data_IF_996376958755
#
_entry.id   IF_996376958755
#
_cell.length_a   1.000
_cell.length_b   1.000
_cell.length_c   1.000
_cell.angle_alpha   90.00
_cell.angle_beta   90.00
_cell.angle_gamma   90.00
#
_symmetry.space_group_name_H-M   'P 1'
#
loop_
_entity.id
_entity.type
_entity.pdbx_description
1 polymer ?
#
# COMPACT_ATOMS: atom_id res chain seq x y z
N UNK A 1 -4.56 -6.57 -10.03
CA UNK A 1 -3.77 -5.84 -8.80
C UNK A 1 -2.92 -6.85 -8.53
N UNK A 2 -2.75 -7.67 -8.20
CA UNK A 2 -1.39 -8.69 -7.67
C UNK A 2 -0.05 -8.48 -8.65
N UNK A 3 -0.39 -8.98 -10.39
CA UNK A 3 0.30 -8.46 -10.98
C UNK A 3 1.30 -7.41 -11.36
N UNK A 4 -0.29 -6.16 -10.78
CA UNK A 4 0.23 -4.67 -11.19
C UNK A 4 1.52 -4.42 -10.01
N UNK A 5 1.47 -5.02 -9.13
CA UNK A 5 1.85 -4.79 -7.73
C UNK A 5 3.67 -5.69 -8.10
N UNK A 6 3.48 -6.69 -8.72
CA UNK A 6 4.83 -7.20 -9.13
C UNK A 6 5.44 -6.66 -10.66
N UNK A 7 4.77 -6.09 -11.56
CA UNK A 7 5.14 -4.87 -12.23
C UNK A 7 5.79 -4.30 -11.88
N UNK A 8 5.59 -3.28 -10.49
CA UNK A 8 6.37 -2.56 -10.17
C UNK A 8 7.04 -2.38 -9.47
N UNK A 9 7.27 -3.77 -8.30
CA UNK A 9 8.71 -3.97 -7.62
C UNK A 9 9.63 -4.78 -8.19
N UNK A 10 9.38 -5.38 -9.20
CA UNK A 10 10.54 -6.10 -9.78
C UNK A 10 11.01 -5.43 -11.43
N UNK A 11 10.81 -4.10 -11.15
CA UNK A 11 11.56 -2.95 -11.88
C UNK A 11 13.09 -3.31 -12.31
N UNK A 12 13.95 -3.42 -12.83
CA UNK A 12 15.29 -3.64 -12.13
C UNK A 12 15.90 -2.21 -12.27
N UNK A 13 15.75 -0.58 -12.95
CA UNK A 13 16.23 0.56 -12.61
C UNK A 13 15.63 0.65 -11.27
N UNK A 14 15.31 0.31 -10.33
CA UNK A 14 14.30 1.14 -9.24
C UNK A 14 14.37 0.34 -8.62
N UNK A 15 15.83 0.91 -7.56
CA UNK A 15 16.30 0.43 -5.78
C UNK A 15 15.87 0.69 -4.55
N UNK A 16 14.92 0.62 -4.54
CA UNK A 16 14.27 1.59 -3.39
C UNK A 16 14.09 0.68 -1.59
N UNK A 17 15.34 -0.05 -1.04
CA UNK A 17 15.83 -0.73 0.04
C UNK A 17 15.59 0.54 1.08
N UNK A 18 14.82 0.60 2.31
CA UNK A 18 14.69 1.68 3.06
C UNK A 18 13.63 2.50 2.66
N UNK A 19 13.36 2.40 1.44
CA UNK A 19 11.88 3.52 1.40
C UNK A 19 10.86 2.94 2.32
N UNK A 20 9.60 3.96 2.37
CA UNK A 20 8.17 4.58 2.75
C UNK A 20 7.76 4.50 1.99
N UNK A 21 6.59 3.42 1.80
CA UNK A 21 5.60 4.39 0.74
C UNK A 21 4.39 5.19 1.81
N UNK A 22 4.48 6.57 0.82
CA UNK A 22 4.22 7.77 1.92
C UNK A 22 2.52 8.13 1.15
N UNK A 23 1.88 7.61 -0.15
CA UNK A 23 0.69 7.74 -0.31
C UNK A 23 0.46 6.78 -1.87
N UNK A 24 -0.57 6.09 -1.85
CA UNK A 24 -0.53 5.37 -3.52
C UNK A 24 -1.81 6.00 -3.42
N UNK A 25 -2.23 5.90 -4.71
CA UNK A 25 -3.49 5.92 -5.76
C UNK A 25 -3.49 5.24 -6.52
N UNK A 26 -5.17 4.40 -6.54
CA UNK A 26 -5.42 3.21 -7.56
C UNK A 26 -6.47 3.59 -8.00
N UNK A 27 -6.80 3.53 -9.04
CA UNK A 27 -7.75 3.71 -10.70
C UNK A 27 -8.00 2.18 -11.47
N UNK A 28 -9.37 1.77 -11.67
CA UNK A 28 -9.12 0.17 -12.63
C UNK A 28 -10.74 1.33 -13.24
N UNK A 29 -10.37 1.00 -14.58
CA UNK A 29 -11.16 1.06 -15.32
C UNK A 29 -12.05 0.05 -15.97
N UNK A 30 -11.32 -1.34 -15.91
CA UNK A 30 -12.12 -2.69 -16.59
C UNK A 30 -11.60 -3.58 -15.49
N UNK A 31 -12.78 -4.85 -15.75
CA UNK A 31 -12.36 -5.82 -14.74
C UNK A 31 -11.16 -6.79 -15.64
N UNK A 32 -10.93 -7.34 -15.18
CA UNK A 32 -9.66 -8.56 -15.14
C UNK A 32 -10.20 -9.56 -16.03
N UNK A 33 -10.16 -9.20 -16.90
CA UNK A 33 -11.21 -10.62 -18.06
C UNK A 33 -9.47 -10.73 -18.96
N UNK A 34 -9.20 -10.30 -19.22
CA UNK A 34 -8.12 -10.43 -20.89
C UNK A 34 -6.29 -10.40 -19.81
N UNK A 35 -5.40 -11.04 -20.46
CA UNK A 35 -4.76 -10.74 -20.49
C UNK A 35 -3.62 -9.53 -20.54
N UNK A 36 -3.29 -8.96 -19.48
CA UNK A 36 -2.11 -7.25 -18.88
C UNK A 36 -0.73 -7.57 -20.01
N UNK A 37 -0.74 -6.27 -20.39
CA UNK A 37 0.82 -5.94 -20.45
C UNK A 37 0.79 -4.93 -19.63
N UNK A 38 1.87 -4.40 -18.64
CA UNK A 38 2.26 -3.53 -17.99
C UNK A 38 3.36 -2.64 -18.06
N UNK A 39 3.35 -1.46 -17.88
CA UNK A 39 4.03 -0.56 -17.94
C UNK A 39 4.73 0.05 -17.05
N UNK A 40 6.11 0.59 -16.71
CA UNK A 40 6.19 1.67 -15.42
C UNK A 40 6.65 2.67 -15.72
N UNK A 41 6.52 3.91 -15.23
CA UNK A 41 7.06 5.31 -15.39
C UNK A 41 7.52 5.70 -13.85
N UNK A 42 8.55 6.34 -14.06
CA UNK A 42 9.19 7.34 -12.77
C UNK A 42 8.34 8.36 -13.10
N UNK A 43 7.71 9.13 -12.85
CA UNK A 43 7.00 10.33 -12.70
C UNK A 43 7.61 11.90 -12.57
N UNK A 44 8.08 11.49 -11.46
CA UNK A 44 8.93 12.63 -10.84
C UNK A 44 10.31 11.87 -10.20
N UNK A 45 11.23 12.01 -9.82
CA UNK A 45 12.59 11.65 -8.47
C UNK A 45 13.12 12.47 -8.46
N UNK A 46 13.65 12.99 -6.62
CA UNK A 46 14.41 13.86 -6.13
C UNK A 46 15.10 12.67 -5.28
N UNK A 47 16.26 13.36 -4.21
CA UNK A 47 16.34 12.65 -2.96
C UNK A 47 15.67 12.66 -1.95
N UNK A 48 14.67 13.26 -2.01
CA UNK A 48 13.45 12.69 -0.91
C UNK A 48 12.49 11.79 -1.62
N UNK A 49 11.52 12.38 -2.38
CA UNK A 49 10.67 11.66 -3.00
C UNK A 49 10.89 11.23 -4.87
N UNK A 50 10.62 9.79 -4.87
CA UNK A 50 10.06 8.79 -5.92
C UNK A 50 8.76 8.87 -5.90
N UNK A 51 8.37 9.04 -6.98
CA UNK A 51 6.40 8.56 -7.70
C UNK A 51 7.08 8.29 -8.50
N UNK A 52 6.28 7.03 -8.59
CA UNK A 52 6.26 6.12 -9.30
C UNK A 52 4.57 5.73 -10.17
N UNK A 53 4.72 5.61 -11.52
CA UNK A 53 3.17 5.15 -11.98
C UNK A 53 3.20 3.84 -12.96
N UNK A 54 2.65 3.18 -12.04
CA UNK A 54 2.74 1.72 -13.06
C UNK A 54 1.00 1.01 -13.31
N UNK A 55 0.96 1.10 -14.76
CA UNK A 55 -0.59 1.12 -15.62
C UNK A 55 -0.30 -0.16 -16.38
N UNK A 56 -1.81 -1.14 -15.82
CA UNK A 56 -1.86 -2.32 -16.90
C UNK A 56 -2.77 -2.46 -17.42
N UNK A 57 -2.63 -2.39 -19.45
CA UNK A 57 -3.32 -2.30 -20.43
C UNK A 57 -3.80 -3.88 -20.44
N UNK A 58 -5.02 -3.33 -21.24
CA UNK A 58 -5.63 -4.80 -22.25
C UNK A 58 -6.33 -3.85 -23.80
N UNK A 59 -5.52 -4.69 -24.46
CA UNK A 59 -5.59 -4.50 -26.28
C UNK A 59 -5.43 -2.40 -26.63
N UNK A 60 -4.29 -2.55 -25.72
CA UNK A 60 -3.70 -0.96 -25.89
C UNK A 60 -4.43 0.21 -24.46
N UNK A 61 -5.64 -0.49 -24.21
CA UNK A 61 -6.68 0.58 -23.32
C UNK A 61 -6.14 0.35 -22.33
N UNK A 62 -6.12 1.70 -21.13
CA UNK A 62 -5.52 1.39 -19.93
C UNK A 62 -6.81 0.69 -19.20
N UNK A 63 -6.77 -0.26 -18.27
CA UNK A 63 -7.42 -1.47 -17.68
C UNK A 63 -7.25 -0.81 -15.90
N UNK A 64 -6.12 -0.63 -15.62
CA UNK A 64 -5.39 -0.42 -13.74
C UNK A 64 -4.48 0.86 -13.67
N UNK A 65 -4.82 1.39 -13.32
CA UNK A 65 -3.00 2.49 -12.76
C UNK A 65 -3.26 2.46 -11.07
N UNK A 66 -1.57 2.38 -10.82
CA UNK A 66 -1.39 2.86 -9.62
C UNK A 66 -0.17 3.96 -9.82
N UNK A 67 -0.51 4.83 -8.59
CA UNK A 67 0.58 5.60 -8.58
C UNK A 67 0.85 5.60 -6.97
N UNK A 68 2.82 5.35 -6.93
CA UNK A 68 2.90 4.71 -5.85
C UNK A 68 4.27 5.90 -4.84
N UNK A 69 4.16 6.60 -3.99
CA UNK A 69 4.74 8.12 -3.49
C UNK A 69 5.72 7.45 -2.37
N UNK A 70 7.07 7.00 -3.33
CA UNK A 70 7.89 6.34 -2.20
C UNK A 70 8.60 7.66 -1.29
N UNK A 71 9.00 7.60 0.02
CA UNK A 71 9.94 8.88 1.04
C UNK A 71 11.16 7.92 0.80
N UNK A 72 12.17 8.73 0.13
CA UNK A 72 13.47 7.99 0.19
C UNK A 72 14.01 8.77 1.67
N UNK A 73 14.92 7.50 2.22
CA UNK A 73 15.56 8.06 3.27
C UNK A 73 15.03 8.82 4.40
N UNK A 74 13.56 8.23 4.49
CA UNK A 74 12.37 8.69 5.67
C UNK A 74 13.06 7.96 6.76
N UNK A 75 13.26 8.71 7.80
CA UNK A 75 14.03 8.38 9.30
C UNK A 75 11.88 8.24 9.43
N UNK A 76 11.31 6.97 10.06
CA UNK A 76 10.34 7.19 10.89
C UNK A 76 10.25 7.33 12.40
N UNK A 77 9.65 8.85 12.04
CA UNK A 77 9.57 9.47 13.43
C UNK A 77 9.03 8.78 14.61
N UNK A 78 9.40 8.54 15.65
CA UNK A 78 8.61 8.03 17.01
C UNK A 78 7.31 8.32 16.86
N UNK A 79 6.45 7.57 17.14
CA UNK A 79 4.70 7.95 17.29
C UNK A 79 4.50 8.94 18.80
N UNK A 80 4.53 10.51 18.09
CA UNK A 80 3.99 11.31 18.80
C UNK A 80 2.89 10.43 19.68
N UNK A 81 3.08 10.97 21.00
CA UNK A 81 2.06 10.32 21.56
C UNK A 81 0.48 11.33 21.05
N UNK A 82 -0.30 10.48 19.76
CA UNK A 82 -1.44 10.80 20.03
C UNK A 82 -2.40 10.46 20.81
N UNK A 83 -2.86 11.20 21.32
CA UNK A 83 -4.24 10.75 22.32
C UNK A 83 -4.87 9.43 22.06
N UNK A 84 -4.64 8.24 22.59
CA UNK A 84 -5.50 7.32 23.12
C UNK A 84 -6.89 7.16 22.42
N UNK A 85 -6.44 6.94 20.92
CA UNK A 85 -8.18 6.65 20.33
C UNK A 85 -8.61 5.38 20.97
N UNK A 86 -9.41 5.52 22.23
CA UNK A 86 -10.14 3.98 22.04
C UNK A 86 -10.75 3.76 21.53
N UNK A 87 -10.77 2.50 20.95
CA UNK A 87 -10.92 1.80 19.76
C UNK A 87 -12.43 2.07 19.29
N UNK A 88 -12.47 3.16 18.69
CA UNK A 88 -13.64 3.58 18.14
C UNK A 88 -14.47 3.25 16.54
N UNK A 89 -13.37 2.06 16.29
CA UNK A 89 -13.43 1.17 15.09
C UNK A 89 -13.86 0.22 15.14
N UNK A 90 -14.18 -0.68 13.69
CA UNK A 90 -14.26 -2.08 13.91
C UNK A 90 -13.51 -2.53 13.78
N UNK A 91 -13.05 -3.70 13.88
CA UNK A 91 -11.68 -5.30 13.89
C UNK A 91 -11.78 -5.17 12.40
N UNK A 92 -10.77 -5.03 11.85
CA UNK A 92 -11.09 -4.99 10.35
C UNK A 92 -10.08 -6.70 10.34
N UNK A 93 -8.55 -6.56 10.12
CA UNK A 93 -7.79 -7.12 9.99
C UNK A 93 -6.54 -7.70 11.01
N UNK A 94 -5.95 -8.61 10.68
CA UNK A 94 -4.88 -9.69 11.79
C UNK A 94 -3.97 -9.53 10.64
N UNK A 95 -3.11 -9.24 10.06
CA UNK A 95 -1.76 -9.55 9.15
C UNK A 95 -1.27 -10.24 9.57
N UNK A 96 -0.94 -12.20 9.31
CA UNK A 96 0.08 -12.84 10.18
C UNK A 96 1.34 -12.70 9.40
N UNK A 97 2.42 -13.51 10.09
CA UNK A 97 3.91 -13.16 8.90
C UNK A 97 3.90 -14.27 8.23
N UNK A 98 3.20 -15.19 8.30
CA UNK A 98 3.22 -16.20 6.99
C UNK A 98 2.75 -15.17 5.71
N UNK A 99 1.58 -14.61 5.84
CA UNK A 99 0.80 -13.88 4.60
C UNK A 99 2.10 -12.54 4.35
N UNK A 100 2.50 -12.04 5.31
CA UNK A 100 3.24 -11.27 4.84
C UNK A 100 4.40 -11.23 4.13
N UNK A 101 5.11 -12.38 4.47
CA UNK A 101 6.76 -13.15 3.81
C UNK A 101 5.92 -13.67 2.18
N UNK A 102 4.80 -14.72 2.20
CA UNK A 102 3.94 -14.63 1.22
C UNK A 102 4.19 -13.63 -0.23
N UNK A 103 3.22 -12.80 0.64
CA UNK A 103 3.23 -11.50 -0.28
C UNK A 103 4.31 -10.86 -0.77
N UNK A 104 5.43 -10.52 -0.06
CA UNK A 104 7.02 -10.43 -0.59
C UNK A 104 6.95 -11.35 -1.90
N UNK A 105 7.05 -12.38 -1.97
CA UNK A 105 6.97 -13.44 -2.52
C UNK A 105 6.25 -13.91 -3.94
N UNK A 106 4.94 -13.03 -3.95
CA UNK A 106 3.93 -13.25 -4.94
C UNK A 106 4.51 -12.12 -5.77
N UNK A 107 4.82 -10.62 -5.10
CA UNK A 107 4.51 -9.96 -5.99
C UNK A 107 6.03 -9.51 -6.17
N UNK A 108 7.21 -10.19 -5.44
CA UNK A 108 8.48 -9.45 -5.45
C UNK A 108 9.23 -8.68 -4.83
N UNK A 109 8.05 -7.96 -4.26
CA UNK A 109 9.03 -6.99 -2.88
C UNK A 109 9.76 -7.77 -2.20
N UNK A 110 10.82 -7.42 -1.76
CA UNK A 110 11.81 -8.16 -1.36
C UNK A 110 12.67 -6.74 -0.25
N UNK A 111 12.17 -5.89 0.00
CA UNK A 111 12.78 -4.73 1.16
C UNK A 111 12.49 -5.59 2.70
N UNK A 112 13.73 -5.47 3.12
CA UNK A 112 13.75 -6.16 4.20
C UNK A 112 12.96 -5.49 5.46
N UNK A 113 12.32 -4.69 5.61
CA UNK A 113 11.58 -4.32 6.75
C UNK A 113 10.57 -5.34 6.93
N UNK A 114 10.12 -6.00 5.49
CA UNK A 114 9.25 -6.93 5.36
C UNK A 114 9.44 -8.46 5.77
N UNK A 115 10.90 -8.64 5.76
CA UNK A 115 11.25 -9.96 6.45
C UNK A 115 12.10 -10.40 7.43
N UNK A 116 11.57 -9.15 8.73
CA UNK A 116 12.27 -9.42 9.86
C UNK A 116 11.49 -10.61 10.97
N UNK A 117 11.69 -10.19 11.71
CA UNK A 117 10.83 -10.79 13.13
C UNK A 117 9.88 -10.37 13.70
N UNK A 118 9.94 -9.04 13.30
CA UNK A 118 8.55 -7.61 13.66
C UNK A 118 8.31 -6.94 12.26
N UNK A 119 7.59 -7.66 11.49
CA UNK A 119 7.87 -7.28 10.06
C UNK A 119 6.71 -6.01 9.92
N UNK A 120 6.90 -5.48 9.08
CA UNK A 120 6.25 -3.77 8.53
C UNK A 120 5.67 -4.64 7.40
N UNK A 121 3.69 -4.66 7.61
CA UNK A 121 2.61 -4.94 6.23
C UNK A 121 3.55 -4.25 5.34
N UNK A 122 3.64 -4.60 3.81
CA UNK A 122 3.76 -3.69 2.35
C UNK A 122 2.24 -2.95 2.96
N UNK A 123 2.63 -1.64 2.03
CA UNK A 123 1.51 -0.58 1.62
C UNK A 123 0.87 -0.94 0.70
N UNK A 124 1.16 -1.71 0.00
CA UNK A 124 0.18 -2.23 -1.78
C UNK A 124 -0.28 -3.41 -0.99
N UNK A 125 -0.28 -4.32 0.16
CA UNK A 125 -1.20 -5.33 1.11
C UNK A 125 -1.86 -4.53 1.63
N UNK A 126 -2.09 -3.56 2.08
CA UNK A 126 -3.06 -2.90 2.88
C UNK A 126 -3.94 -2.27 2.07
N UNK A 127 -3.50 -1.94 0.35
CA UNK A 127 -4.44 -0.97 -0.94
C UNK A 127 -5.20 -2.42 -0.81
N UNK A 128 -4.66 -3.78 -1.19
CA UNK A 128 -5.12 -4.47 -1.48
C UNK A 128 -6.63 -5.24 -1.04
N UNK A 129 -5.94 -5.24 0.44
CA UNK A 129 -7.84 -5.42 1.72
C UNK A 129 -8.50 -4.45 1.39
N UNK A 130 -8.28 -2.78 1.52
CA UNK A 130 -9.01 -1.97 1.33
C UNK A 130 -9.82 -2.11 -0.12
N UNK A 131 -9.41 -2.81 -0.89
CA UNK A 131 -10.21 -2.55 -2.40
C UNK A 131 -11.03 -4.28 -2.03
N UNK A 132 -10.63 -5.03 -1.60
CA UNK A 132 -11.59 -6.02 -1.38
C UNK A 132 -12.17 -5.77 -0.27
N UNK A 133 -12.37 -4.82 0.59
CA UNK A 133 -12.97 -4.68 1.54
C UNK A 133 -14.60 -3.91 0.96
N UNK A 134 -13.69 -2.66 0.11
CA UNK A 134 -14.75 -1.62 -0.13
C UNK A 134 -15.46 -1.79 -1.48
N UNK A 135 -14.59 -2.81 -2.64
CA UNK A 135 -15.08 -2.69 -3.86
C UNK A 135 -15.01 -1.77 -4.54
N UNK A 136 -14.23 -0.42 -4.41
CA UNK A 136 -14.09 0.67 -4.72
C UNK A 136 -13.12 0.55 -6.18
N UNK A 137 -13.66 1.56 -7.20
CA UNK A 137 -12.59 1.28 -8.58
C UNK A 137 -11.83 2.48 -8.59
N UNK A 138 -11.96 3.16 -7.56
CA UNK A 138 -10.73 4.69 -7.02
C UNK A 138 -10.42 4.78 -5.95
N UNK A 139 -9.60 4.86 -5.02
CA UNK A 139 -8.77 4.99 -3.79
C UNK A 139 -7.55 5.57 -3.65
N UNK A 140 -7.29 6.60 -2.59
CA UNK A 140 -6.33 6.94 -2.14
C UNK A 140 -5.99 6.59 -0.80
N UNK A 141 -4.53 5.93 -0.65
CA UNK A 141 -4.24 5.88 0.75
C UNK A 141 -2.56 6.21 0.85
N UNK A 142 -3.34 7.37 2.03
CA UNK A 142 -1.76 7.70 2.84
C UNK A 142 -1.70 6.91 3.73
N UNK A 143 -0.09 6.91 4.50
CA UNK A 143 0.45 6.15 5.14
C UNK A 143 1.19 7.10 6.18
N UNK A 144 0.60 7.08 7.57
CA UNK A 144 0.74 8.22 8.22
C UNK A 144 2.18 7.07 9.33
N UNK A 145 1.56 5.90 9.96
CA UNK A 145 2.79 5.12 10.88
C UNK A 145 2.71 3.56 10.34
N UNK A 146 3.61 2.69 10.51
CA UNK A 146 3.75 1.41 10.31
C UNK A 146 2.75 0.45 10.99
N UNK A 147 1.63 -0.19 10.02
CA UNK A 147 1.09 -1.46 10.36
C UNK A 147 2.18 -2.65 10.77
N UNK A 148 2.59 -3.31 12.19
CA UNK A 148 3.44 -4.58 12.17
C UNK A 148 2.37 -5.56 11.97
N UNK A 149 2.95 -6.61 11.59
CA UNK A 149 2.43 -8.35 11.94
C UNK A 149 1.89 -8.55 13.16
N UNK A 150 1.35 -9.26 12.81
CA UNK A 150 0.41 -10.01 14.09
C UNK A 150 -0.58 -8.55 15.01
N UNK A 151 -0.40 -8.06 14.71
CA UNK A 151 -1.14 -6.70 15.59
C UNK A 151 -2.70 -6.70 14.97
N UNK A 152 -3.98 -6.24 15.92
CA UNK A 152 -5.09 -6.05 14.94
C UNK A 152 -4.79 -4.67 14.30
N UNK A 153 -5.48 -4.69 13.69
CA UNK A 153 -5.82 -3.54 12.46
C UNK A 153 -7.57 -3.27 13.02
N UNK A 154 -7.71 -1.72 13.53
CA UNK A 154 -9.30 -1.34 13.60
C UNK A 154 -9.58 -0.50 12.69
N UNK A 155 -10.28 -0.37 11.77
CA UNK A 155 -10.91 0.69 10.83
C UNK A 155 -12.07 1.17 11.76
N UNK A 156 -12.48 2.57 11.35
CA UNK A 156 -13.34 3.53 11.11
C UNK A 156 -14.06 4.32 9.56
N UNK A 157 -14.88 4.27 9.35
CA UNK A 157 -15.53 4.43 8.15
C UNK A 157 -15.87 6.06 8.49
N UNK A 158 -15.84 7.00 8.00
CA UNK A 158 -16.93 8.30 8.01
C UNK A 158 -16.70 8.73 6.54
N UNK A 159 -17.98 8.74 5.84
CA UNK A 159 -18.63 8.82 4.55
C UNK A 159 -17.54 8.10 3.62
N UNK A 160 -16.81 8.82 3.17
CA UNK A 160 -15.50 8.20 1.94
C UNK A 160 -14.18 8.31 2.53
N UNK A 161 -14.04 8.61 3.92
CA UNK A 161 -13.02 8.31 3.98
C UNK A 161 -12.76 7.18 5.20
N UNK A 162 -11.93 6.32 5.32
CA UNK A 162 -11.79 5.12 5.96
C UNK A 162 -10.24 5.58 6.90
N UNK A 163 -10.24 5.62 8.30
CA UNK A 163 -8.87 5.55 8.81
C UNK A 163 -8.78 4.54 9.87
N UNK A 164 -7.58 3.87 9.39
CA UNK A 164 -7.06 2.62 10.02
C UNK A 164 -6.00 2.59 11.31
N UNK A 165 -6.23 2.25 12.19
CA UNK A 165 -5.28 2.16 13.39
C UNK A 165 -5.12 0.66 13.78
N UNK A 166 -3.96 0.69 14.86
CA UNK A 166 -3.03 -0.47 15.31
C UNK A 166 -2.04 0.35 16.13
N UNK A 167 -2.44 -0.35 17.50
CA UNK A 167 -1.56 -0.38 18.45
C UNK A 167 -1.49 0.99 18.99
N UNK A 168 -2.87 1.37 19.09
CA UNK A 168 -3.67 2.85 19.26
C UNK A 168 -3.08 4.00 18.41
N UNK A 169 -2.18 3.84 16.96
CA UNK A 169 -1.94 4.70 16.27
C UNK A 169 -2.69 4.61 15.26
N UNK A 170 -2.39 5.65 14.97
CA UNK A 170 -3.30 6.20 13.05
C UNK A 170 -2.66 5.50 12.40
N UNK A 171 -2.39 4.43 11.34
CA UNK A 171 -1.16 4.34 10.44
C UNK A 171 -1.96 4.48 8.96
N UNK A 172 -3.12 4.51 8.89
CA UNK A 172 -2.89 5.15 7.37
C UNK A 172 -4.93 5.68 7.62
N UNK A 173 -4.71 6.48 6.68
CA UNK A 173 -6.24 7.11 5.77
C UNK A 173 -6.62 7.05 4.65
N UNK A 174 -7.42 6.14 4.03
CA UNK A 174 -8.05 6.21 2.75
C UNK A 174 -9.39 6.97 2.36
N UNK A 175 -9.28 7.29 1.50
CA UNK A 175 -10.22 8.22 0.27
C UNK A 175 -10.70 7.54 -0.25
N UNK A 176 -12.25 6.86 -0.52
CA UNK A 176 -12.59 6.30 -1.86
C UNK A 176 -13.34 7.77 -2.79
N UNK A 177 -12.78 7.17 -4.08
CA UNK A 177 -13.47 9.10 -4.83
C UNK A 177 -14.24 8.50 -5.74
#
# INVERSE_FOLDING_TARGET
MLDLFRAFATQEDFFYEGAFIGKVKYQRFQENTDKKTYKVEIVKSNRRLCVVSCSGYINNEPSETLTVYLMMNAVVKEPVETKTVEATGSLWRNFSKEEIAEFSHVTGDTNSIHLTDNPVVQGLFILKELCDTTKSNEIEVKYVHPVYGCNQVYIKQEGNIIKGYSNDALCFEATLL
#
